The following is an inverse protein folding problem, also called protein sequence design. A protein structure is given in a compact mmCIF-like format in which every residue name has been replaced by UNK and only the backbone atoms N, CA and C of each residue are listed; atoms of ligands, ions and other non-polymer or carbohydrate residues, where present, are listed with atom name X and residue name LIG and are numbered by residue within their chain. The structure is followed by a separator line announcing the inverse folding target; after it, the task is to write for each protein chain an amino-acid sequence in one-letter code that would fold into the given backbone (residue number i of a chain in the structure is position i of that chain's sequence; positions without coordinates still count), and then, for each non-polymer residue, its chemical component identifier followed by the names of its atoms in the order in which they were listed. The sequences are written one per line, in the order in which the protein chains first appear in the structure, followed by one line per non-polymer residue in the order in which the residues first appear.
data_IF_670108748536
#
_entry.id   IF_670108748536
#
_cell.length_a   1.000
_cell.length_b   1.000
_cell.length_c   1.000
_cell.angle_alpha   90.00
_cell.angle_beta   90.00
_cell.angle_gamma   90.00
#
_symmetry.space_group_name_H-M   'P 1'
#
loop_
_entity.id
_entity.type
_entity.pdbx_description
1 polymer ?
#
# COMPACT_ATOMS: atom_id res chain seq x y z
N UNK A 1 6.00 14.01 8.55
CA UNK A 1 6.69 13.14 9.94
C UNK A 1 5.98 11.84 9.86
N UNK A 2 7.42 11.08 9.98
CA UNK A 2 7.40 9.35 10.17
C UNK A 2 6.01 9.00 11.59
N UNK A 3 5.71 8.36 11.09
CA UNK A 3 4.74 7.18 12.14
C UNK A 3 5.11 6.53 13.18
N UNK A 4 4.87 6.66 14.56
CA UNK A 4 5.15 6.05 15.64
C UNK A 4 5.32 4.47 14.87
N UNK A 5 6.28 3.48 15.49
CA UNK A 5 6.53 2.10 15.58
C UNK A 5 5.94 1.72 16.31
N UNK A 6 4.47 0.79 15.95
CA UNK A 6 3.88 0.38 17.05
C UNK A 6 4.69 -0.86 17.90
N UNK A 7 4.16 -1.03 19.19
CA UNK A 7 4.49 -1.85 19.94
C UNK A 7 4.24 -3.31 19.68
N UNK A 8 4.61 -4.44 20.22
CA UNK A 8 3.70 -6.14 19.87
C UNK A 8 2.61 -5.71 20.76
N UNK A 9 1.45 -5.76 20.09
CA UNK A 9 -0.10 -6.60 20.38
C UNK A 9 -0.37 -4.94 20.43
N UNK A 10 -0.12 -3.99 20.29
CA UNK A 10 -0.89 -2.51 20.08
C UNK A 10 -1.94 -2.65 19.02
N UNK A 11 -2.95 -2.13 19.67
CA UNK A 11 -4.39 -2.17 19.44
C UNK A 11 -4.67 -0.60 18.39
N UNK A 12 -5.26 -0.63 17.07
CA UNK A 12 -6.02 0.67 17.22
C UNK A 12 -7.07 0.87 16.28
N UNK A 13 -8.21 1.10 16.98
CA UNK A 13 -9.71 1.14 16.19
C UNK A 13 -10.18 2.50 15.77
N UNK A 14 -11.38 2.53 15.04
CA UNK A 14 -11.82 3.77 14.77
C UNK A 14 -13.11 3.27 14.33
N UNK A 15 -14.54 4.19 14.44
CA UNK A 15 -15.51 4.24 13.68
C UNK A 15 -15.60 5.44 12.93
N UNK A 16 -15.96 5.35 11.90
CA UNK A 16 -15.98 6.81 11.51
C UNK A 16 -18.01 6.89 10.92
N UNK A 17 -18.29 8.35 10.79
CA UNK A 17 -19.94 8.70 10.96
C UNK A 17 -20.97 7.73 9.60
N UNK A 18 -20.20 7.59 8.85
CA UNK A 18 -20.68 6.72 7.49
C UNK A 18 -21.08 5.36 8.18
N UNK A 19 -20.63 4.99 9.33
CA UNK A 19 -20.68 3.44 9.54
C UNK A 19 -19.16 2.39 9.28
N UNK A 20 -18.29 2.78 8.50
CA UNK A 20 -17.11 1.94 8.50
C UNK A 20 -16.42 1.83 9.61
N UNK A 21 -15.88 0.62 9.75
CA UNK A 21 -15.47 0.21 10.91
C UNK A 21 -13.70 0.14 10.28
N UNK A 22 -13.00 0.36 11.34
CA UNK A 22 -11.42 -0.37 11.37
C UNK A 22 -10.94 -0.90 12.66
N UNK A 23 -10.29 -1.82 12.29
CA UNK A 23 -9.48 -2.59 13.19
C UNK A 23 -7.96 -2.63 12.65
N UNK A 24 -7.03 -2.26 13.72
CA UNK A 24 -5.47 -3.48 13.50
C UNK A 24 -4.96 -3.54 14.69
N UNK A 25 -4.06 -4.22 14.30
CA UNK A 25 -3.11 -4.57 15.92
C UNK A 25 -1.68 -5.07 14.97
N UNK A 26 -0.75 -4.87 15.85
CA UNK A 26 1.01 -5.21 15.72
C UNK A 26 1.19 -6.50 16.07
N UNK A 27 1.41 -7.26 15.22
CA UNK A 27 1.03 -8.76 15.44
C UNK A 27 2.46 -9.23 15.71
N UNK A 28 3.58 -8.60 15.28
CA UNK A 28 5.20 -8.75 15.37
C UNK A 28 5.81 -7.51 15.52
N UNK A 29 6.95 -7.61 16.05
CA UNK A 29 7.83 -6.16 16.04
C UNK A 29 9.50 -6.82 15.44
N UNK A 30 9.48 -7.86 15.08
CA UNK A 30 10.64 -7.95 14.44
C UNK A 30 10.70 -9.37 13.55
N UNK A 31 10.42 -9.63 12.43
CA UNK A 31 10.33 -7.74 11.79
C UNK A 31 8.76 -7.31 11.53
N UNK A 32 8.56 -6.06 11.76
CA UNK A 32 7.48 -4.92 12.23
C UNK A 32 6.58 -5.43 11.00
N UNK A 33 5.36 -6.48 11.74
CA UNK A 33 3.72 -6.56 10.75
C UNK A 33 2.89 -6.36 11.66
N UNK A 34 2.03 -5.49 10.85
CA UNK A 34 1.09 -5.32 11.17
C UNK A 34 -0.25 -5.80 10.54
N UNK A 35 -1.63 -6.09 11.29
CA UNK A 35 -2.67 -6.57 10.40
C UNK A 35 -3.41 -5.61 10.96
N UNK A 36 -4.38 -5.57 9.74
CA UNK A 36 -6.27 -5.14 9.54
C UNK A 36 -6.94 -5.31 9.38
N UNK A 37 -8.52 -4.76 9.47
CA UNK A 37 -9.54 -4.76 8.62
C UNK A 37 -10.20 -3.67 8.48
N UNK A 38 -10.53 -3.25 7.82
CA UNK A 38 -11.48 -2.28 7.54
C UNK A 38 -12.80 -2.90 6.58
N UNK A 39 -13.81 -2.75 7.51
CA UNK A 39 -15.15 -2.40 6.92
C UNK A 39 -16.18 -2.03 6.45
N UNK A 40 -16.58 -1.76 4.90
CA UNK A 40 -17.38 -0.55 4.58
C UNK A 40 -19.11 -0.61 5.18
N UNK A 41 -19.49 0.87 5.03
CA UNK A 41 -20.89 0.61 5.51
C UNK A 41 -22.01 -0.58 5.19
N UNK A 42 -22.81 -1.31 6.10
CA UNK A 42 -23.83 -1.87 5.28
C UNK A 42 -23.10 -3.71 5.16
N UNK A 43 -21.67 -3.60 5.03
CA UNK A 43 -21.18 -4.66 4.58
C UNK A 43 -20.60 -4.63 2.85
N UNK A 44 -20.47 -3.54 2.70
CA UNK A 44 -20.89 -3.50 1.24
C UNK A 44 -19.24 -3.65 0.86
N UNK A 45 -18.52 -3.68 1.33
CA UNK A 45 -16.87 -4.09 1.11
C UNK A 45 -15.91 -4.27 2.22
N UNK A 46 -15.23 -4.60 2.39
CA UNK A 46 -14.45 -5.25 3.21
C UNK A 46 -12.97 -5.31 2.68
N UNK A 47 -11.93 -4.64 3.26
CA UNK A 47 -10.35 -4.45 3.15
C UNK A 47 -9.64 -5.19 4.51
N UNK A 48 -8.79 -6.33 3.82
CA UNK A 48 -8.20 -6.91 4.86
C UNK A 48 -6.72 -6.84 4.56
N UNK A 49 -5.66 -6.35 5.40
CA UNK A 49 -4.16 -6.03 5.28
C UNK A 49 -3.56 -6.72 6.14
N UNK A 50 -2.56 -7.70 5.83
CA UNK A 50 -1.18 -7.79 6.63
C UNK A 50 -0.22 -7.49 6.00
N UNK A 51 0.75 -6.69 6.20
CA UNK A 51 1.78 -6.19 5.87
C UNK A 51 3.15 -5.75 7.13
N UNK A 52 4.62 -6.47 6.46
CA UNK A 52 5.54 -6.38 6.76
C UNK A 52 6.17 -4.78 6.39
N UNK A 53 6.22 -3.79 7.32
CA UNK A 53 7.09 -2.32 6.84
C UNK A 53 8.35 -2.76 6.45
N UNK A 54 9.28 -2.41 5.44
CA UNK A 54 10.86 -2.33 5.05
C UNK A 54 11.21 -1.43 4.61
N UNK A 55 12.00 -0.72 5.57
CA UNK A 55 12.82 0.43 5.11
C UNK A 55 14.50 0.64 5.11
N UNK A 56 15.17 0.79 3.98
CA UNK A 56 16.69 0.38 3.61
C UNK A 56 16.86 1.72 3.37
N UNK A 57 18.26 2.46 3.85
CA UNK A 57 19.04 3.77 2.86
C UNK A 57 19.52 2.78 1.46
N UNK A 58 18.98 4.57 1.21
CA UNK A 58 19.59 4.38 -0.79
C UNK A 58 20.13 5.32 -0.82
N UNK A 59 21.68 5.35 -0.59
CA UNK A 59 22.64 6.41 -0.95
C UNK A 59 22.55 7.51 -0.14
N UNK A 60 23.35 8.28 0.00
CA UNK A 60 23.64 9.10 0.97
C UNK A 60 22.70 10.21 1.71
N UNK A 61 21.74 10.38 0.98
CA UNK A 61 20.29 11.02 1.14
C UNK A 61 19.19 11.20 0.93
N UNK A 62 19.30 9.27 1.24
CA UNK A 62 17.41 8.79 1.10
C UNK A 62 17.48 7.74 1.30
N UNK A 63 15.87 7.42 1.42
CA UNK A 63 15.17 5.74 2.17
C UNK A 63 14.61 5.27 0.81
N UNK A 64 15.13 4.08 0.76
CA UNK A 64 13.51 3.45 0.29
C UNK A 64 13.24 2.19 1.07
N UNK A 65 11.84 2.52 1.02
CA UNK A 65 10.50 1.77 1.89
C UNK A 65 9.62 0.73 0.95
N UNK A 66 9.07 -0.24 1.48
CA UNK A 66 8.26 -1.13 1.09
C UNK A 66 7.29 -1.56 1.68
N UNK A 67 6.10 -2.22 1.64
CA UNK A 67 5.19 -3.11 1.86
C UNK A 67 5.17 -4.34 1.68
N UNK A 68 5.52 -5.37 2.47
CA UNK A 68 5.07 -6.64 1.96
C UNK A 68 4.65 -7.21 2.35
N UNK A 69 3.61 -7.82 1.70
CA UNK A 69 2.56 -8.90 2.57
C UNK A 69 1.20 -8.94 1.98
N UNK A 70 -0.18 -9.38 2.15
CA UNK A 70 -1.07 -9.22 1.00
C UNK A 70 -2.48 -8.02 1.79
N UNK A 71 -2.96 -7.60 0.40
CA UNK A 71 -4.05 -6.33 0.87
C UNK A 71 -5.31 -7.49 0.18
N UNK A 72 -6.11 -7.58 0.43
CA UNK A 72 -7.46 -8.15 -0.35
C UNK A 72 -8.54 -7.01 0.24
N UNK A 73 -9.21 -7.09 -0.89
CA UNK A 73 -10.49 -6.21 -0.61
C UNK A 73 -11.85 -7.11 -1.51
N UNK A 74 -12.84 -7.57 -0.49
CA UNK A 74 -14.02 -8.02 -1.07
C UNK A 74 -15.31 -7.18 -1.51
N UNK A 75 -16.09 -6.95 -2.18
CA UNK A 75 -16.95 -6.31 -2.56
C UNK A 75 -18.80 -7.67 -1.79
N UNK A 76 -19.18 -6.94 -1.24
CA UNK A 76 -20.55 -7.04 -1.02
C UNK A 76 -21.03 -8.45 -2.19
N UNK A 77 -20.95 -8.73 -3.42
CA UNK A 77 -21.07 -9.42 -4.67
C UNK A 77 -20.36 -10.74 -4.22
N UNK A 78 -19.46 -10.61 -3.56
CA UNK A 78 -17.80 -11.43 -3.67
C UNK A 78 -17.16 -11.41 -4.20
N UNK A 79 -17.02 -10.00 -5.39
CA UNK A 79 -15.67 -9.93 -5.98
C UNK A 79 -14.75 -9.51 -5.22
N UNK A 80 -13.70 -10.02 -5.05
CA UNK A 80 -12.36 -10.20 -5.02
C UNK A 80 -11.14 -9.51 -5.56
N UNK A 81 -10.84 -8.31 -5.31
CA UNK A 81 -9.14 -7.77 -5.55
C UNK A 81 -7.86 -8.09 -4.70
N UNK A 82 -7.16 -8.37 -5.43
CA UNK A 82 -5.66 -8.47 -4.67
C UNK A 82 -5.40 -7.24 -4.71
N UNK A 83 -4.39 -6.24 -3.90
CA UNK A 83 -3.48 -5.26 -4.37
C UNK A 83 -1.93 -5.14 -4.05
N UNK A 84 -1.12 -5.16 -5.08
CA UNK A 84 0.17 -4.83 -4.82
C UNK A 84 0.57 -3.45 -4.60
N UNK A 85 1.24 -2.86 -3.91
CA UNK A 85 1.59 -1.75 -3.63
C UNK A 85 3.38 -1.76 -3.97
N UNK A 86 3.22 0.20 -4.39
CA UNK A 86 4.82 0.26 -5.08
C UNK A 86 5.73 0.95 -3.52
N UNK A 87 6.71 0.97 -4.61
CA UNK A 87 8.10 1.27 -3.52
C UNK A 87 8.00 3.17 -3.39
N UNK A 88 8.40 3.23 -1.78
CA UNK A 88 8.56 4.89 -1.32
C UNK A 88 9.76 5.17 -1.82
N UNK A 89 10.54 6.24 -2.28
CA UNK A 89 11.71 6.44 -1.98
C UNK A 89 11.15 7.55 -1.15
N UNK A 90 12.43 8.46 -0.26
CA UNK A 90 12.13 9.52 0.83
C UNK A 90 13.91 10.27 0.54
N UNK A 91 14.04 11.59 -0.43
CA UNK A 91 14.87 12.06 -0.65
C UNK A 91 14.74 13.51 0.08
N UNK A 92 16.34 13.85 0.70
CA UNK A 92 16.46 15.16 1.57
C UNK A 92 16.30 14.50 3.04
N UNK A 93 17.10 13.76 2.95
CA UNK A 93 16.50 12.86 4.74
C UNK A 93 17.88 13.53 5.36
N UNK A 94 18.95 13.85 4.93
CA UNK A 94 20.38 14.58 5.68
C UNK A 94 20.65 16.22 5.30
N UNK A 95 20.12 16.04 3.70
CA UNK A 95 20.39 17.69 3.35
C UNK A 95 19.39 18.42 2.12
N UNK A 96 19.03 19.12 1.54
CA UNK A 96 17.90 19.83 0.99
C UNK A 96 16.33 19.24 1.48
N UNK A 97 15.51 19.64 0.38
CA UNK A 97 14.33 19.60 0.64
C UNK A 97 13.54 17.78 0.83
N UNK A 98 12.87 17.61 2.02
CA UNK A 98 12.33 16.88 1.53
C UNK A 98 11.33 16.38 0.86
N UNK A 99 11.41 15.64 0.23
CA UNK A 99 10.40 14.53 -1.16
C UNK A 99 10.11 13.21 -1.49
N UNK A 100 8.86 13.11 -0.96
CA UNK A 100 8.14 11.75 -1.13
C UNK A 100 8.00 11.31 -2.09
N UNK A 101 8.45 10.15 -2.81
CA UNK A 101 8.03 9.71 -4.30
C UNK A 101 7.56 8.33 -3.72
N UNK A 102 6.54 8.12 -4.88
CA UNK A 102 6.31 6.35 -4.68
C UNK A 102 6.58 6.36 -6.33
N UNK A 103 7.50 5.23 -6.23
CA UNK A 103 8.26 4.80 -7.24
C UNK A 103 7.80 3.32 -7.49
N UNK A 104 7.85 2.91 -8.80
CA UNK A 104 7.42 1.29 -9.30
C UNK A 104 5.99 1.51 -9.81
N UNK A 105 5.19 0.58 -9.49
CA UNK A 105 4.17 0.77 -9.98
C UNK A 105 2.62 -0.25 -8.63
N UNK A 106 1.96 0.16 -8.86
CA UNK A 106 0.73 -0.55 -8.06
C UNK A 106 0.13 -1.48 -9.37
N UNK A 107 -0.11 -2.64 -8.63
CA UNK A 107 -0.83 -3.64 -8.96
C UNK A 107 -2.55 -3.60 -8.65
N UNK A 108 -3.53 -3.89 -8.94
CA UNK A 108 -4.67 -4.14 -8.81
C UNK A 108 -5.23 -5.50 -9.44
N UNK A 109 -5.15 -6.67 -8.95
CA UNK A 109 -6.17 -7.98 -9.75
C UNK A 109 -7.24 -7.71 -9.06
N UNK A 110 -8.41 -8.10 -10.35
CA UNK A 110 -9.11 -8.68 -10.47
C UNK A 110 -9.40 -10.27 -10.60
N UNK A 111 -9.99 -11.01 -8.96
CA UNK A 111 -10.07 -12.61 -9.55
C UNK A 111 -11.04 -12.85 -9.71
N UNK A 112 -11.88 -12.70 -10.01
CA UNK A 112 -13.34 -12.95 -10.01
C UNK A 112 -13.32 -12.66 -11.58
N UNK A 113 -13.06 -11.21 -12.25
CA UNK A 113 -12.75 -10.96 -14.03
C UNK A 113 -11.39 -11.47 -14.43
N UNK A 114 -10.36 -11.61 -13.80
CA UNK A 114 -9.46 -11.84 -14.44
C UNK A 114 -8.87 -10.77 -15.10
N UNK A 115 -8.83 -9.61 -14.77
CA UNK A 115 -8.65 -8.62 -15.11
C UNK A 115 -7.51 -7.54 -13.79
N UNK A 116 -6.28 -7.37 -14.89
CA UNK A 116 -5.64 -6.72 -14.46
C UNK A 116 -5.13 -5.17 -14.61
N UNK A 117 -5.22 -3.96 -13.38
CA UNK A 117 -4.88 -2.53 -13.60
C UNK A 117 -3.90 -2.67 -12.91
N UNK A 118 -2.27 -1.65 -14.00
CA UNK A 118 -1.40 -1.07 -13.89
C UNK A 118 -0.94 0.24 -13.22
N UNK A 119 -1.14 0.72 -12.53
CA UNK A 119 -0.65 2.04 -11.98
C UNK A 119 0.90 2.19 -12.23
N UNK A 120 1.67 2.99 -12.58
CA UNK A 120 3.27 3.05 -12.91
C UNK A 120 3.31 4.57 -12.81
N UNK A 121 4.15 4.76 -11.49
CA UNK A 121 4.65 6.25 -11.06
C UNK A 121 6.16 6.38 -11.69
N UNK A 122 6.05 7.69 -12.26
CA UNK A 122 7.32 8.66 -12.62
C UNK A 122 7.84 6.85 -13.74
N UNK A 123 7.31 6.79 -15.29
CA UNK A 123 7.49 5.71 -16.26
C UNK A 123 8.71 5.78 -16.93
N UNK A 124 9.28 7.18 -17.08
CA UNK A 124 10.21 7.80 -17.65
C UNK A 124 11.71 7.56 -17.34
N UNK A 125 11.79 7.79 -15.89
CA UNK A 125 12.65 7.90 -14.68
C UNK A 125 13.95 8.99 -14.99
N UNK A 126 13.49 10.34 -15.01
CA UNK A 126 13.81 10.78 -15.26
C UNK A 126 14.42 12.07 -14.33
N UNK A 127 15.47 11.80 -14.04
CA UNK A 127 16.13 12.96 -13.29
C UNK A 127 15.83 14.39 -12.80
N UNK A 128 14.95 15.05 -12.26
CA UNK A 128 14.54 16.16 -11.47
C UNK A 128 13.71 17.53 -12.31
N UNK A 129 12.62 16.51 -12.55
CA UNK A 129 11.08 17.15 -12.99
C UNK A 129 9.99 16.25 -12.17
N UNK A 130 8.64 16.88 -12.42
CA UNK A 130 7.56 16.24 -11.43
C UNK A 130 7.27 14.93 -12.01
N UNK A 131 7.35 13.84 -11.36
CA UNK A 131 6.94 12.81 -11.27
C UNK A 131 5.10 12.88 -12.14
N UNK A 132 5.76 11.87 -13.60
CA UNK A 132 4.52 11.75 -14.38
C UNK A 132 3.89 10.33 -13.81
N UNK A 133 2.25 10.44 -14.11
CA UNK A 133 1.80 9.05 -14.04
C UNK A 133 1.15 8.67 -14.94
N UNK A 134 1.71 7.15 -14.92
CA UNK A 134 1.13 6.39 -16.24
C UNK A 134 0.12 5.29 -15.98
N UNK A 135 -0.44 4.82 -16.45
CA UNK A 135 -1.75 4.04 -16.33
C UNK A 135 -1.89 2.87 -17.76
N UNK A 136 -1.61 1.78 -17.17
CA UNK A 136 -1.86 0.43 -18.12
C UNK A 136 -3.06 -0.65 -17.38
N UNK A 137 -4.24 -0.48 -18.09
CA UNK A 137 -5.17 -2.22 -17.83
C UNK A 137 -4.43 -2.73 -18.58
N UNK A 138 -4.21 -4.13 -18.02
CA UNK A 138 -3.98 -6.10 -18.31
C UNK A 138 -5.27 -6.59 -18.41
N UNK A 139 -5.55 -7.29 -19.14
CA UNK A 139 -6.12 -8.62 -19.05
C UNK A 139 -5.58 -9.93 -19.08
N UNK A 140 -5.33 -11.20 -17.63
CA UNK A 140 -4.70 -12.18 -18.17
C UNK A 140 -5.35 -13.33 -17.67
N UNK A 141 -5.96 -14.32 -18.43
CA UNK A 141 -6.78 -15.52 -17.88
C UNK A 141 -7.26 -16.08 -19.11
N UNK A 142 -7.05 -17.16 -19.55
CA UNK A 142 -6.99 -18.20 -21.29
C UNK A 142 -8.40 -18.75 -21.32
N UNK A 143 -8.80 -18.42 -22.64
CA UNK A 143 -9.19 -19.22 -23.63
C UNK A 143 -9.78 -17.89 -24.77
#
# INVERSE_FOLDING_TARGET
MSPLNPVLGETCQRYAPDGTKYFAEQITHHPPVSAGVMEGPEGKWRFEVIQEFKANLNGHNSVKAHKEGAIVITLFDGTQYIVEEGWIQIDGIVYGEMVINVCDKITVQDLTNNIEAEVVFDPDNKEGAMSKLGSKLKFWGSK
#
